data_IF_298958778349
#
_entry.id   IF_298958778349
#
_cell.length_a   1.000
_cell.length_b   1.000
_cell.length_c   1.000
_cell.angle_alpha   90.00
_cell.angle_beta   90.00
_cell.angle_gamma   90.00
#
_symmetry.space_group_name_H-M   'P 1'
#
loop_
_entity.id
_entity.type
_entity.pdbx_description
1 polymer ?
#
# COMPACT_ATOMS: atom_id res chain seq x y z
N UNK A 1 -11.15 25.64 -15.76
CA UNK A 1 -11.13 25.29 -14.09
C UNK A 1 -11.63 24.08 -13.20
N UNK A 2 -10.60 23.37 -12.84
CA UNK A 2 -11.33 21.75 -12.38
C UNK A 2 -12.15 22.32 -11.47
N UNK A 3 -12.85 21.11 -11.66
CA UNK A 3 -13.88 21.05 -10.47
C UNK A 3 -13.42 21.24 -8.98
N UNK A 4 -13.95 21.15 -7.91
CA UNK A 4 -13.42 21.00 -6.25
C UNK A 4 -13.42 19.04 -6.16
N UNK A 5 -14.23 18.45 -6.63
CA UNK A 5 -13.97 16.98 -6.79
C UNK A 5 -12.66 16.46 -7.15
N UNK A 6 -12.24 17.03 -9.13
CA UNK A 6 -11.24 16.71 -9.89
C UNK A 6 -10.11 17.12 -9.00
N UNK A 7 -9.93 18.13 -7.79
CA UNK A 7 -9.26 18.40 -6.84
C UNK A 7 -8.78 17.60 -6.21
N UNK A 8 -9.62 17.45 -5.18
CA UNK A 8 -9.33 15.89 -3.98
C UNK A 8 -8.77 14.72 -4.53
N UNK A 9 -9.51 14.46 -5.64
CA UNK A 9 -9.19 13.44 -6.63
C UNK A 9 -7.78 13.16 -6.79
N UNK A 10 -7.30 14.69 -7.41
CA UNK A 10 -6.00 14.28 -7.53
C UNK A 10 -4.92 14.02 -6.16
N UNK A 11 -5.48 15.43 -5.15
CA UNK A 11 -4.78 15.15 -3.76
C UNK A 11 -4.71 13.81 -3.61
N UNK A 12 -5.88 12.90 -3.44
CA UNK A 12 -5.85 11.41 -3.05
C UNK A 12 -4.83 10.51 -3.59
N UNK A 13 -4.88 10.78 -5.16
CA UNK A 13 -4.10 9.78 -5.52
C UNK A 13 -2.81 10.09 -5.72
N UNK A 14 -2.40 11.17 -5.10
CA UNK A 14 -0.81 12.02 -4.86
C UNK A 14 -0.42 11.75 -3.27
N UNK A 15 -1.14 11.16 -2.48
CA UNK A 15 -1.04 10.59 -1.08
C UNK A 15 -1.06 9.09 -1.07
N UNK A 16 -1.41 9.03 -2.37
CA UNK A 16 -1.56 6.91 -2.00
C UNK A 16 -0.87 6.56 -3.13
N UNK A 17 -0.22 7.68 -3.94
CA UNK A 17 1.20 7.05 -4.89
C UNK A 17 2.42 7.33 -3.74
N UNK A 18 2.56 8.82 -2.98
CA UNK A 18 3.47 8.72 -1.63
C UNK A 18 3.49 7.47 -0.74
N UNK A 19 2.30 7.42 -0.37
CA UNK A 19 2.49 6.54 1.03
C UNK A 19 3.18 5.01 0.15
N UNK A 20 2.77 4.39 -1.03
CA UNK A 20 3.22 2.97 -1.59
C UNK A 20 4.74 3.11 -1.94
N UNK A 21 5.18 4.72 -2.24
CA UNK A 21 7.02 4.53 -2.44
C UNK A 21 7.25 4.41 -1.02
N UNK A 22 6.63 4.46 -0.12
CA UNK A 22 7.06 5.25 1.62
C UNK A 22 7.11 3.06 2.03
N UNK A 23 6.32 2.59 1.59
CA UNK A 23 5.98 0.81 1.72
C UNK A 23 6.99 0.48 0.91
N UNK A 24 7.44 0.62 -0.07
CA UNK A 24 8.25 -0.06 -1.40
C UNK A 24 9.93 0.33 -0.78
N UNK A 25 10.31 2.00 -0.06
CA UNK A 25 11.47 1.90 0.35
C UNK A 25 11.76 1.21 1.92
N UNK A 26 10.52 1.50 2.54
CA UNK A 26 10.92 0.75 3.82
C UNK A 26 10.95 -1.21 3.54
N UNK A 27 10.60 -1.67 2.70
CA UNK A 27 10.36 -2.71 2.26
C UNK A 27 11.67 -3.29 1.78
N UNK A 28 12.47 -2.38 1.06
CA UNK A 28 13.65 -2.29 0.19
C UNK A 28 15.20 -2.16 1.91
N UNK A 29 14.63 -1.19 2.63
CA UNK A 29 15.69 -1.02 3.85
C UNK A 29 15.78 -2.34 4.33
N UNK A 30 14.54 -2.62 4.66
CA UNK A 30 14.83 -4.06 5.50
C UNK A 30 15.39 -5.43 3.84
N UNK A 31 15.14 -5.52 2.85
CA UNK A 31 16.11 -6.40 2.08
C UNK A 31 17.51 -5.91 2.15
N UNK A 32 18.21 -4.79 1.90
CA UNK A 32 19.34 -4.45 2.41
C UNK A 32 20.17 -5.12 3.21
N UNK A 33 19.47 -5.15 4.52
CA UNK A 33 20.44 -5.97 5.94
C UNK A 33 20.51 -7.17 5.21
N UNK A 34 21.29 -7.81 4.21
CA UNK A 34 21.45 -9.42 4.13
C UNK A 34 21.88 -10.06 5.14
N UNK A 35 22.12 -9.75 6.43
CA UNK A 35 22.62 -10.67 7.67
C UNK A 35 21.36 -11.04 8.75
N UNK A 36 20.27 -10.57 8.05
CA UNK A 36 18.47 -10.81 8.64
C UNK A 36 17.85 -11.59 8.09
N UNK A 37 17.14 -12.45 8.99
CA UNK A 37 16.08 -13.65 8.55
C UNK A 37 14.83 -12.65 7.66
N UNK A 38 14.59 -11.62 8.37
CA UNK A 38 13.73 -10.82 7.65
C UNK A 38 13.84 -10.02 6.28
N UNK A 39 15.19 -10.57 5.76
CA UNK A 39 15.84 -9.86 4.73
C UNK A 39 15.20 -10.11 3.23
N UNK A 40 14.97 -11.52 3.80
CA UNK A 40 14.20 -12.26 2.15
C UNK A 40 12.95 -13.28 2.03
N UNK A 41 12.53 -13.98 1.55
CA UNK A 41 11.11 -14.42 1.68
C UNK A 41 10.05 -13.86 0.80
N UNK A 42 8.98 -14.38 0.82
CA UNK A 42 7.63 -14.02 -0.16
C UNK A 42 6.88 -12.42 0.11
N UNK A 43 7.29 -12.43 1.45
CA UNK A 43 6.75 -10.92 1.86
C UNK A 43 7.68 -9.60 1.83
N UNK A 44 8.96 -9.85 1.53
CA UNK A 44 9.92 -9.20 0.77
C UNK A 44 9.66 -8.80 -1.09
N UNK A 45 9.69 -9.80 -1.08
CA UNK A 45 9.85 -9.94 -3.16
C UNK A 45 7.97 -9.17 -3.36
N UNK A 46 7.09 -9.79 -2.67
CA UNK A 46 5.59 -9.70 -3.33
C UNK A 46 5.12 -8.21 -2.57
N UNK A 47 5.86 -7.72 -1.57
CA UNK A 47 5.61 -6.39 -0.99
C UNK A 47 6.12 -5.27 -2.00
N UNK A 48 7.26 -5.49 -2.13
CA UNK A 48 7.58 -4.72 -3.35
C UNK A 48 7.12 -4.67 -4.60
N UNK A 49 6.58 -5.85 -4.85
CA UNK A 49 5.90 -6.08 -6.82
C UNK A 49 4.22 -5.13 -6.54
N UNK A 50 4.12 -5.68 -5.37
CA UNK A 50 2.66 -5.16 -4.89
C UNK A 50 2.72 -3.29 -4.73
N UNK A 51 3.65 -2.95 -4.12
CA UNK A 51 3.41 -1.54 -3.50
C UNK A 51 4.25 -0.66 -4.70
N UNK A 52 5.10 -1.16 -5.73
CA UNK A 52 5.26 -0.71 -6.79
C UNK A 52 3.82 -0.64 -8.33
N UNK A 53 3.08 -1.81 -8.35
CA UNK A 53 1.95 -1.94 -8.58
C UNK A 53 1.09 -0.68 -8.65
N UNK A 54 0.79 -1.20 -6.94
CA UNK A 54 -0.36 0.37 -6.35
C UNK A 54 0.51 1.46 -6.95
N UNK A 55 1.13 1.84 -6.43
CA UNK A 55 1.97 3.35 -7.18
C UNK A 55 2.03 4.01 -8.48
N UNK A 56 2.02 2.97 -9.22
CA UNK A 56 2.06 3.00 -10.65
C UNK A 56 0.03 2.93 -10.95
N UNK A 57 -0.36 2.45 -10.26
CA UNK A 57 -2.29 2.82 -10.36
C UNK A 57 -2.32 3.92 -10.11
N UNK A 58 -1.88 4.07 -8.39
CA UNK A 58 -2.26 5.83 -8.30
C UNK A 58 -1.88 6.88 -8.93
N UNK A 59 -0.35 6.99 -9.81
CA UNK A 59 -0.08 7.96 -10.87
C UNK A 59 -0.88 8.03 -11.98
N UNK A 60 -1.43 6.72 -12.30
CA UNK A 60 -2.67 6.32 -13.47
C UNK A 60 -3.74 7.12 -13.21
N UNK A 61 -4.13 6.90 -11.87
CA UNK A 61 -5.51 7.65 -11.45
C UNK A 61 -5.84 9.07 -11.30
N UNK A 62 -4.50 9.78 -11.99
CA UNK A 62 -4.37 11.23 -11.33
C UNK A 62 -5.05 11.84 -13.10
N UNK A 63 -3.90 11.15 -13.48
CA UNK A 63 -4.56 11.09 -15.21
C UNK A 63 -6.11 10.75 -15.75
N UNK A 64 -6.43 9.48 -15.90
CA UNK A 64 -7.19 8.70 -16.05
C UNK A 64 -8.07 7.89 -14.83
N UNK A 65 -9.24 8.60 -14.33
CA UNK A 65 -9.36 8.58 -13.19
C UNK A 65 -10.64 6.75 -13.19
N UNK A 66 -10.39 6.14 -11.96
CA UNK A 66 -10.69 4.62 -12.38
C UNK A 66 -12.32 4.76 -12.14
N UNK A 67 -12.84 5.80 -11.60
CA UNK A 67 -14.82 6.11 -11.58
C UNK A 67 -15.07 5.72 -12.93
N UNK A 68 -14.82 6.47 -13.58
CA UNK A 68 -15.10 6.73 -15.36
C UNK A 68 -14.34 5.09 -16.06
N UNK A 69 -13.58 4.81 -15.47
CA UNK A 69 -13.18 2.52 -16.11
C UNK A 69 -14.08 2.16 -15.96
N UNK A 70 -14.75 2.54 -14.91
CA UNK A 70 -15.84 1.40 -13.80
C UNK A 70 -16.90 1.74 -14.65
N UNK A 71 -17.63 2.39 -14.78
CA UNK A 71 -18.53 3.20 -15.81
C UNK A 71 -18.86 3.25 -17.45
N UNK A 72 -17.39 2.57 -17.99
CA UNK A 72 -17.10 2.23 -19.38
C UNK A 72 -17.62 0.51 -19.37
N UNK A 73 -16.95 -0.04 -19.07
CA UNK A 73 -17.06 -1.33 -18.70
C UNK A 73 -17.30 -2.31 -17.62
N UNK A 74 -18.65 -2.69 -17.61
CA UNK A 74 -18.81 -2.86 -15.78
C UNK A 74 -18.41 -4.47 -15.01
N UNK A 75 -18.50 -5.47 -16.04
CA UNK A 75 -17.44 -6.93 -15.99
C UNK A 75 -16.05 -6.60 -15.67
N UNK A 76 -15.25 -5.55 -16.51
CA UNK A 76 -13.84 -5.39 -16.17
C UNK A 76 -13.23 -4.49 -15.06
N UNK A 77 -14.40 -3.44 -15.22
CA UNK A 77 -14.18 -2.51 -13.95
C UNK A 77 -14.68 -3.71 -12.22
N UNK A 78 -15.57 -4.68 -12.54
CA UNK A 78 -15.46 -5.47 -10.94
C UNK A 78 -14.40 -6.47 -10.95
N UNK A 79 -13.84 -6.78 -11.72
CA UNK A 79 -12.31 -7.84 -11.55
C UNK A 79 -11.53 -6.78 -11.57
N UNK A 80 -11.43 -5.95 -11.60
CA UNK A 80 -10.19 -4.43 -11.35
C UNK A 80 -10.52 -3.85 -9.89
N UNK A 81 -11.24 -3.96 -9.56
CA UNK A 81 -11.80 -3.48 -8.15
C UNK A 81 -11.52 -4.65 -7.11
N UNK A 82 -11.55 -5.75 -7.67
CA UNK A 82 -11.74 -7.26 -6.65
C UNK A 82 -9.57 -7.18 -6.58
N UNK A 83 -9.29 -6.93 -7.53
CA UNK A 83 -7.78 -7.22 -7.98
C UNK A 83 -7.02 -5.96 -6.92
N UNK A 84 -7.71 -4.84 -7.01
CA UNK A 84 -7.01 -4.01 -5.93
C UNK A 84 -7.43 -3.63 -4.84
N UNK A 85 -8.41 -4.31 -4.71
CA UNK A 85 -8.55 -4.41 -2.98
C UNK A 85 -7.71 -5.73 -2.45
N UNK A 86 -7.63 -6.87 -3.07
CA UNK A 86 -6.75 -7.68 -2.65
C UNK A 86 -5.35 -7.47 -2.91
N UNK A 87 -4.97 -6.69 -3.71
CA UNK A 87 -3.14 -5.86 -3.94
C UNK A 87 -3.25 -5.24 -2.75
N UNK A 88 -4.24 -4.24 -1.92
CA UNK A 88 -3.82 -3.57 -1.32
C UNK A 88 -4.20 -4.15 0.26
N UNK A 89 -5.04 -5.31 0.53
CA UNK A 89 -4.60 -5.64 1.74
C UNK A 89 -3.66 -6.32 1.45
N UNK A 90 -2.93 -6.97 0.46
CA UNK A 90 -1.79 -7.93 0.49
C UNK A 90 -0.62 -7.21 1.31
N UNK A 91 -0.64 -5.72 0.54
CA UNK A 91 0.43 -5.02 1.29
C UNK A 91 0.52 -4.36 2.52
N UNK A 92 -1.02 -4.01 2.65
CA UNK A 92 -1.32 -3.58 4.73
C UNK A 92 -0.56 -5.03 5.42
N UNK A 93 -0.85 -5.96 4.94
CA UNK A 93 -1.02 -6.91 5.49
C UNK A 93 0.93 -7.31 5.76
N UNK A 94 1.27 -7.20 4.61
CA UNK A 94 2.42 -7.45 4.93
C UNK A 94 3.55 -6.53 5.73
N UNK A 95 3.33 -5.39 5.10
CA UNK A 95 3.95 -3.95 5.54
C UNK A 95 3.55 -4.43 7.39
N UNK A 96 2.55 -4.27 7.82
CA UNK A 96 1.99 -4.88 9.18
C UNK A 96 2.73 -6.12 9.87
N UNK A 97 2.74 -7.01 9.25
CA UNK A 97 3.53 -8.48 9.46
C UNK A 97 5.07 -8.38 9.55
N UNK A 98 5.73 -7.13 8.49
CA UNK A 98 6.87 -6.77 8.79
C UNK A 98 7.66 -5.99 10.14
N UNK A 99 6.62 -4.79 9.94
CA UNK A 99 6.73 -4.03 11.30
C UNK A 99 6.46 -4.83 12.53
N UNK A 100 5.67 -5.41 13.05
CA UNK A 100 5.38 -6.78 13.89
C UNK A 100 6.51 -7.39 14.78
N UNK A 101 7.17 -8.44 13.25
CA UNK A 101 8.54 -9.00 13.48
C UNK A 101 9.59 -8.38 13.46
N UNK A 102 9.56 -7.11 13.34
CA UNK A 102 11.03 -6.24 13.47
C UNK A 102 10.71 -5.61 14.93
N UNK A 103 9.43 -5.87 15.96
CA UNK A 103 9.86 -5.47 17.02
C UNK A 103 9.97 -7.04 17.99
N UNK A 104 10.19 -8.23 17.48
CA UNK A 104 10.91 -9.22 18.12
C UNK A 104 12.44 -9.28 18.59
N UNK A 105 12.75 -9.49 19.58
CA UNK A 105 14.08 -9.35 20.27
C UNK A 105 15.08 -9.92 18.97
N UNK A 106 14.70 -11.31 18.56
CA UNK A 106 15.70 -12.17 17.71
C UNK A 106 15.98 -11.17 16.67
N UNK A 107 14.68 -10.21 16.15
CA UNK A 107 15.03 -9.40 14.48
C UNK A 107 15.52 -7.97 15.27
N UNK A 108 15.51 -7.47 15.81
CA UNK A 108 15.62 -6.21 16.22
C UNK A 108 17.51 -5.82 15.24
N UNK A 109 18.00 -6.64 15.22
CA UNK A 109 19.49 -6.20 14.01
C UNK A 109 18.81 -5.48 12.57
N UNK A 110 17.51 -6.16 12.18
CA UNK A 110 16.92 -5.88 11.57
C UNK A 110 16.53 -4.60 11.15
N UNK A 111 16.20 -3.51 12.39
CA UNK A 111 15.39 -2.81 12.54
C UNK A 111 16.16 -1.26 11.70
N UNK A 112 15.09 -1.07 10.88
CA UNK A 112 15.46 0.30 10.00
C UNK A 112 15.31 1.38 10.47
N UNK A 113 16.35 2.31 10.31
CA UNK A 113 15.78 3.66 11.05
C UNK A 113 15.03 4.51 10.14
N UNK A 114 14.59 5.56 10.44
CA UNK A 114 13.70 6.65 9.60
C UNK A 114 12.17 6.28 9.40
N UNK A 115 11.61 5.15 9.62
CA UNK A 115 10.00 4.88 9.23
C UNK A 115 9.54 4.56 10.44
N UNK A 116 9.87 5.25 11.96
CA UNK A 116 9.51 5.27 12.90
C UNK A 116 7.83 5.97 13.23
N UNK A 117 7.59 6.47 12.00
CA UNK A 117 6.05 7.12 12.23
C UNK A 117 5.71 5.94 11.60
N UNK A 118 5.63 4.84 10.29
CA UNK A 118 5.17 3.75 9.72
C UNK A 118 5.69 2.58 10.85
N UNK A 119 6.56 2.38 11.53
CA UNK A 119 6.19 1.40 12.67
C UNK A 119 5.08 1.49 13.96
N UNK A 120 5.33 3.14 14.52
CA UNK A 120 4.14 3.50 15.07
C UNK A 120 2.59 2.73 14.95
N UNK A 121 2.55 3.43 13.13
CA UNK A 121 1.34 3.51 12.96
C UNK A 121 0.69 1.82 12.56
N UNK A 122 1.58 0.78 12.09
CA UNK A 122 1.03 -0.35 12.27
C UNK A 122 1.16 -1.45 13.10
N UNK A 123 2.58 -1.13 14.42
CA UNK A 123 2.79 -1.46 15.49
C UNK A 123 1.28 -2.32 16.45
N UNK A 124 0.08 -1.40 16.34
CA UNK A 124 -1.14 -1.89 17.06
C UNK A 124 -2.40 -2.62 15.96
N UNK A 125 -1.72 -2.76 14.63
CA UNK A 125 -2.11 -3.09 13.64
C UNK A 125 -2.86 -4.66 13.47
N UNK A 126 -4.03 -4.63 13.95
CA UNK A 126 -4.35 -5.83 13.60
C UNK A 126 -4.90 -6.82 12.14
N UNK A 127 -4.97 -7.76 11.91
CA UNK A 127 -5.30 -7.95 10.38
C UNK A 127 -7.11 -7.77 10.64
N UNK A 128 -7.95 -7.38 11.25
CA UNK A 128 -8.84 -6.33 11.41
C UNK A 128 -8.79 -4.94 10.49
N UNK A 129 -7.96 -4.50 11.21
CA UNK A 129 -7.81 -2.98 10.77
C UNK A 129 -7.21 -2.76 9.59
N UNK A 130 -6.15 -3.98 8.93
CA UNK A 130 -5.73 -4.19 7.86
C UNK A 130 -7.11 -4.11 7.05
N UNK A 131 -7.94 -5.36 7.00
CA UNK A 131 -9.70 -5.27 5.96
C UNK A 131 -10.00 -3.83 6.17
N UNK A 132 -10.49 -3.34 7.38
CA UNK A 132 -10.85 -1.93 7.47
C UNK A 132 -10.66 -0.81 6.58
N UNK A 133 -9.18 -0.70 6.35
CA UNK A 133 -7.96 0.40 6.07
C UNK A 133 -8.56 0.12 4.38
N UNK A 134 -8.19 -1.22 3.94
CA UNK A 134 -8.73 -1.83 2.32
C UNK A 134 -9.97 -1.56 2.11
N UNK A 135 -10.95 -1.27 2.89
CA UNK A 135 -12.10 -1.06 2.62
C UNK A 135 -12.23 0.44 2.72
N UNK A 136 -11.88 1.32 3.14
CA UNK A 136 -11.97 2.76 3.23
C UNK A 136 -11.19 3.36 2.02
N UNK A 137 -9.35 2.75 1.72
CA UNK A 137 -8.90 3.28 0.98
C UNK A 137 -9.16 3.09 -0.14
N UNK A 138 -9.91 1.61 -0.67
CA UNK A 138 -11.04 1.35 -1.76
C UNK A 138 -12.07 2.46 -2.46
N UNK A 139 -12.73 2.59 -1.37
CA UNK A 139 -14.02 3.46 -1.69
C UNK A 139 -13.61 4.50 -2.09
N UNK A 140 -12.36 5.35 -1.31
CA UNK A 140 -12.22 6.57 -1.36
C UNK A 140 -11.08 6.47 -2.91
N UNK A 141 -11.01 5.54 -3.28
CA UNK A 141 -9.96 5.57 -4.23
C UNK A 141 -11.07 5.68 -5.68
N UNK A 142 -12.18 4.62 -5.69
CA UNK A 142 -13.22 4.57 -6.55
C UNK A 142 -14.15 5.61 -6.53
N UNK A 143 -14.50 5.92 -5.89
CA UNK A 143 -15.20 7.32 -5.45
C UNK A 143 -14.74 8.80 -5.70
N UNK A 144 -13.46 8.89 -5.45
CA UNK A 144 -12.81 10.39 -5.96
C UNK A 144 -12.76 10.55 -7.34
#
# INVERSE_FOLDING_TARGET
MFSFWTIVRIIYSLIFTIINIYFSQFINSIEEKKNCPLSTGWRITNGKIISSLLMIVGLVNIFVPANKFLSTLPLIGSSYVLVFVGALFFELFIVNRLVINLEDSENSKCSVKGYDMLRTFFSDFTTTECIYYTVIITILFFYL
#
